data_IF_107032108558
#
_entry.id   IF_107032108558
#
_cell.length_a   1.000
_cell.length_b   1.000
_cell.length_c   1.000
_cell.angle_alpha   90.00
_cell.angle_beta   90.00
_cell.angle_gamma   90.00
#
_symmetry.space_group_name_H-M   'P 1'
#
loop_
_entity.id
_entity.type
_entity.pdbx_description
1 polymer ?
#
# COMPACT_ATOMS: atom_id res chain seq x y z
N UNK A 1 -45.09 11.75 37.93
CA UNK A 1 -46.10 12.27 36.83
C UNK A 1 -44.53 11.15 35.85
N UNK A 2 -44.99 9.50 35.86
CA UNK A 2 -45.92 9.25 35.12
C UNK A 2 -45.47 8.94 33.81
N UNK A 3 -44.53 7.44 33.44
CA UNK A 3 -46.01 6.04 33.06
C UNK A 3 -45.07 5.75 32.32
N UNK A 4 -44.87 3.99 32.63
CA UNK A 4 -44.59 3.04 31.39
C UNK A 4 -44.11 1.72 31.70
N UNK A 5 -45.33 0.95 31.83
CA UNK A 5 -44.91 -0.67 32.02
C UNK A 5 -44.55 -1.34 31.03
N UNK A 6 -43.88 -2.65 30.87
CA UNK A 6 -43.76 -3.82 30.15
C UNK A 6 -42.96 -5.08 30.81
N UNK A 7 -42.57 -6.18 31.00
CA UNK A 7 -43.39 -7.43 30.74
C UNK A 7 -43.94 -8.50 31.18
N UNK A 8 -44.75 -9.35 31.06
CA UNK A 8 -44.63 -10.62 32.17
C UNK A 8 -44.93 -11.86 31.19
N UNK A 9 -43.95 -12.86 31.00
CA UNK A 9 -44.64 -14.22 31.02
C UNK A 9 -44.67 -14.45 29.06
N UNK A 10 -44.61 -16.02 29.00
CA UNK A 10 -44.03 -17.32 29.07
C UNK A 10 -44.54 -17.68 28.12
N UNK A 11 -43.37 -19.27 28.30
CA UNK A 11 -43.23 -20.53 27.79
C UNK A 11 -44.14 -21.15 26.41
N UNK A 12 -43.84 -22.20 25.54
CA UNK A 12 -44.10 -23.24 25.43
C UNK A 12 -43.28 -24.26 24.52
N UNK A 13 -43.54 -25.77 25.09
CA UNK A 13 -42.93 -26.57 24.66
C UNK A 13 -44.05 -27.60 23.56
N UNK A 14 -43.40 -28.47 22.55
CA UNK A 14 -43.76 -29.70 22.87
C UNK A 14 -43.02 -30.32 21.52
N UNK A 15 -42.77 -31.57 21.69
CA UNK A 15 -42.64 -32.83 20.48
C UNK A 15 -43.47 -33.47 19.95
N UNK A 16 -43.62 -34.49 19.95
CA UNK A 16 -42.91 -35.81 18.98
C UNK A 16 -43.48 -36.27 17.66
N UNK A 17 -42.57 -37.64 17.05
CA UNK A 17 -42.66 -38.52 16.98
C UNK A 17 -43.36 -39.14 15.34
N UNK A 18 -42.97 -40.17 14.16
CA UNK A 18 -42.33 -41.25 14.72
C UNK A 18 -42.72 -41.95 13.23
N UNK A 19 -41.69 -42.96 12.76
CA UNK A 19 -42.20 -44.37 12.07
C UNK A 19 -42.03 -44.54 10.62
N UNK A 20 -41.76 -45.58 10.73
CA UNK A 20 -41.23 -46.30 9.70
C UNK A 20 -41.94 -47.83 9.25
N UNK A 21 -41.67 -48.52 8.38
CA UNK A 21 -41.59 -49.30 7.75
C UNK A 21 -42.31 -50.33 6.75
N UNK A 22 -41.66 -50.42 5.22
CA UNK A 22 -41.48 -51.67 4.66
C UNK A 22 -42.47 -52.51 4.50
N UNK A 23 -42.31 -53.63 3.42
CA UNK A 23 -42.12 -53.78 1.96
C UNK A 23 -43.60 -54.75 1.21
N UNK A 24 -43.53 -55.43 0.30
CA UNK A 24 -43.29 -56.68 0.00
C UNK A 24 -44.12 -56.75 -1.50
N UNK A 25 -43.24 -57.86 -2.25
CA UNK A 25 -44.01 -58.87 -3.74
C UNK A 25 -43.99 -58.67 -4.81
N UNK A 26 -42.75 -59.50 -5.34
CA UNK A 26 -42.64 -59.84 -6.69
C UNK A 26 -43.88 -60.20 -7.79
N UNK A 27 -44.06 -60.41 -9.04
CA UNK A 27 -43.37 -61.71 -9.83
C UNK A 27 -43.59 -61.21 -11.18
N UNK A 28 -42.76 -61.95 -12.03
CA UNK A 28 -42.98 -62.80 -13.36
C UNK A 28 -42.89 -61.34 -14.58
N UNK A 29 -41.64 -61.49 -15.24
CA UNK A 29 -41.38 -62.31 -17.02
C UNK A 29 -41.59 -61.61 -18.14
N UNK A 30 -41.16 -61.40 -18.65
CA UNK A 30 -41.20 -61.69 -20.21
C UNK A 30 -41.29 -60.09 -21.35
N UNK A 31 -40.35 -59.17 -21.86
CA UNK A 31 -40.15 -59.68 -23.05
C UNK A 31 -41.08 -58.27 -24.30
N UNK A 32 -40.12 -57.26 -24.48
CA UNK A 32 -40.51 -56.51 -25.51
C UNK A 32 -39.70 -55.81 -25.44
N UNK A 33 -38.25 -55.35 -26.50
CA UNK A 33 -37.82 -54.90 -27.37
C UNK A 33 -38.35 -53.72 -27.00
N UNK A 34 -37.55 -51.74 -26.45
CA UNK A 34 -37.62 -50.81 -26.84
C UNK A 34 -36.44 -50.28 -26.78
N UNK A 35 -36.10 -49.46 -28.09
CA UNK A 35 -35.08 -48.84 -28.48
C UNK A 35 -34.88 -47.42 -27.09
N UNK A 36 -33.69 -47.99 -26.21
CA UNK A 36 -33.54 -46.80 -24.82
C UNK A 36 -32.41 -45.82 -25.88
N UNK A 37 -32.79 -45.06 -26.33
CA UNK A 37 -31.94 -43.87 -26.61
C UNK A 37 -31.03 -43.28 -25.01
N UNK A 38 -30.30 -43.70 -24.80
CA UNK A 38 -29.30 -43.26 -24.04
C UNK A 38 -28.84 -42.23 -24.21
N UNK A 39 -29.36 -41.24 -23.54
CA UNK A 39 -29.03 -39.93 -23.93
C UNK A 39 -27.68 -39.50 -22.84
N UNK A 40 -26.85 -40.11 -22.79
CA UNK A 40 -25.31 -39.87 -21.99
C UNK A 40 -25.65 -37.98 -21.83
N UNK A 41 -25.95 -37.69 -20.65
CA UNK A 41 -25.94 -36.78 -20.57
C UNK A 41 -24.06 -36.27 -19.72
N UNK A 42 -23.77 -36.23 -21.01
CA UNK A 42 -21.99 -35.72 -20.19
C UNK A 42 -22.22 -34.35 -20.03
N UNK A 43 -22.27 -34.03 -18.56
CA UNK A 43 -21.95 -33.42 -17.71
C UNK A 43 -20.67 -32.57 -18.07
N UNK A 44 -20.29 -32.52 -18.95
CA UNK A 44 -19.32 -31.55 -19.24
C UNK A 44 -19.32 -30.66 -18.48
N UNK A 45 -18.41 -30.81 -16.63
CA UNK A 45 -17.85 -30.21 -16.06
C UNK A 45 -16.88 -28.99 -16.27
N UNK A 46 -17.00 -28.33 -17.69
CA UNK A 46 -16.68 -27.15 -17.51
C UNK A 46 -16.44 -26.79 -16.13
N UNK A 47 -15.30 -26.75 -15.87
CA UNK A 47 -14.91 -26.37 -14.64
C UNK A 47 -15.06 -24.76 -14.55
N UNK A 48 -15.83 -24.16 -14.68
CA UNK A 48 -16.55 -23.13 -14.85
C UNK A 48 -15.60 -22.11 -14.41
N UNK A 49 -14.61 -21.45 -14.38
CA UNK A 49 -14.20 -20.09 -14.31
C UNK A 49 -15.07 -19.45 -13.76
N UNK A 50 -14.99 -19.25 -12.96
CA UNK A 50 -16.13 -17.80 -12.33
C UNK A 50 -15.63 -16.83 -12.94
N UNK A 51 -16.14 -15.98 -14.17
CA UNK A 51 -15.65 -14.68 -14.28
C UNK A 51 -15.74 -14.03 -13.64
N UNK A 52 -14.84 -13.00 -13.20
CA UNK A 52 -14.50 -12.06 -11.85
C UNK A 52 -15.63 -11.24 -12.79
N UNK A 53 -16.20 -10.79 -12.03
CA UNK A 53 -17.09 -9.22 -12.33
C UNK A 53 -16.14 -8.46 -12.96
N UNK A 54 -14.97 -7.82 -11.63
CA UNK A 54 -13.99 -6.72 -11.65
C UNK A 54 -12.44 -7.01 -11.29
N UNK A 55 -11.61 -7.12 -11.71
CA UNK A 55 -10.44 -7.39 -11.47
C UNK A 55 -9.93 -6.07 -11.21
N UNK A 56 -9.49 -6.11 -9.70
CA UNK A 56 -8.25 -4.75 -9.61
C UNK A 56 -7.17 -5.24 -9.75
N UNK A 57 -6.08 -4.30 -10.00
CA UNK A 57 -4.94 -4.50 -10.19
C UNK A 57 -3.88 -3.10 -8.91
N UNK A 58 -3.23 -3.77 -8.20
CA UNK A 58 -2.72 -3.17 -7.16
C UNK A 58 -3.99 -3.44 -5.84
N UNK A 59 -2.76 -3.76 -4.75
CA UNK A 59 -3.84 -3.38 -3.41
C UNK A 59 -3.34 -2.26 -2.63
N UNK A 60 -3.24 -1.30 -3.21
CA UNK A 60 -2.93 0.27 -2.81
C UNK A 60 -4.31 0.08 -1.74
N UNK A 61 -4.11 1.58 -1.33
CA UNK A 61 -5.25 2.20 -0.74
C UNK A 61 -6.56 2.28 -1.50
N UNK A 62 -6.17 2.81 -2.87
CA UNK A 62 -7.28 3.08 -3.61
C UNK A 62 -7.78 1.88 -4.42
N UNK A 63 -7.21 0.78 -4.09
CA UNK A 63 -7.29 -0.34 -4.95
C UNK A 63 -8.11 -1.28 -3.91
N UNK A 64 -7.84 -1.09 -2.20
CA UNK A 64 -8.52 -1.51 -1.93
C UNK A 64 -9.96 -1.16 -1.34
N UNK A 65 -9.72 -0.07 -1.74
CA UNK A 65 -11.36 1.05 -1.20
C UNK A 65 -11.94 0.67 -2.66
N UNK A 66 -11.90 0.55 -4.03
CA UNK A 66 -12.70 0.32 -5.14
C UNK A 66 -12.81 -1.45 -4.78
N UNK A 67 -11.84 -2.31 -4.26
CA UNK A 67 -12.83 -3.82 -4.42
C UNK A 67 -13.30 -3.68 -2.88
N UNK A 68 -13.71 -3.07 -1.87
CA UNK A 68 -14.62 -2.83 -0.84
C UNK A 68 -15.78 -2.36 -1.33
N UNK A 69 -16.05 -1.43 -2.09
CA UNK A 69 -17.20 -0.73 -2.90
C UNK A 69 -17.60 -1.98 -3.77
N UNK A 70 -16.92 -2.54 -4.46
CA UNK A 70 -17.25 -3.52 -5.82
C UNK A 70 -17.72 -4.51 -4.86
N UNK A 71 -17.31 -4.74 -3.20
CA UNK A 71 -18.06 -6.11 -3.11
C UNK A 71 -19.58 -5.63 -1.93
N UNK A 72 -19.21 -4.20 -1.81
CA UNK A 72 -20.71 -3.75 -1.18
C UNK A 72 -22.21 -3.49 -2.24
N UNK A 73 -21.18 -3.74 -3.34
CA UNK A 73 -22.34 -3.61 -4.34
C UNK A 73 -23.19 -5.13 -4.56
N UNK A 74 -22.60 -5.98 -4.09
CA UNK A 74 -22.92 -7.40 -4.30
C UNK A 74 -22.10 -7.89 -5.33
N UNK A 75 -20.94 -7.47 -5.75
CA UNK A 75 -20.37 -7.98 -7.00
C UNK A 75 -19.25 -8.93 -6.93
N UNK A 76 -18.47 -10.01 -7.37
CA UNK A 76 -17.04 -10.63 -6.83
C UNK A 76 -15.96 -9.83 -7.87
N UNK A 77 -15.21 -10.06 -6.89
CA UNK A 77 -13.85 -8.91 -7.56
C UNK A 77 -12.29 -9.42 -7.32
N UNK A 78 -11.69 -9.83 -7.89
CA UNK A 78 -10.47 -10.13 -7.76
C UNK A 78 -9.44 -9.00 -7.17
N UNK A 79 -8.91 -9.21 -6.41
CA UNK A 79 -7.97 -8.01 -5.97
C UNK A 79 -6.57 -8.40 -6.40
N UNK A 80 -6.15 -8.18 -7.37
CA UNK A 80 -4.11 -8.63 -7.41
C UNK A 80 -3.53 -7.38 -7.25
N UNK A 81 -2.45 -8.07 -6.32
CA UNK A 81 -1.30 -7.47 -5.45
C UNK A 81 0.04 -7.88 -5.75
N UNK A 82 1.21 -7.39 -6.90
CA UNK A 82 2.12 -7.93 -6.99
C UNK A 82 3.19 -8.28 -6.40
N UNK A 83 3.12 -7.96 -4.86
CA UNK A 83 4.01 -7.89 -3.75
C UNK A 83 3.24 -8.59 -2.65
N UNK A 84 3.65 -8.49 -1.23
CA UNK A 84 3.48 -9.64 -0.73
C UNK A 84 2.64 -8.41 0.39
N UNK A 85 2.74 -6.83 -0.05
CA UNK A 85 2.50 -6.10 0.78
C UNK A 85 0.61 -5.30 0.53
N UNK A 86 -0.24 -6.03 1.42
CA UNK A 86 -1.20 -4.95 1.29
C UNK A 86 -1.70 -3.30 1.66
N UNK A 87 -1.73 -2.55 1.02
CA UNK A 87 -2.22 -1.11 1.29
C UNK A 87 -0.63 -0.18 0.72
N UNK A 88 -0.31 -0.20 -0.21
CA UNK A 88 1.20 0.13 -0.40
C UNK A 88 1.30 0.72 0.36
N UNK A 89 1.97 1.89 -0.01
CA UNK A 89 2.40 3.52 0.80
C UNK A 89 2.74 3.41 2.15
N UNK A 90 0.98 3.25 2.59
CA UNK A 90 0.39 3.23 3.80
C UNK A 90 0.69 2.39 4.90
N UNK A 91 1.04 1.20 4.47
CA UNK A 91 1.76 -0.08 4.98
C UNK A 91 3.29 -0.17 4.88
N UNK A 92 3.72 0.51 4.30
CA UNK A 92 4.96 0.68 3.79
C UNK A 92 5.72 1.51 4.27
N UNK A 93 5.46 1.75 5.49
CA UNK A 93 6.09 3.05 6.06
C UNK A 93 6.04 4.69 6.05
N UNK A 94 4.40 4.81 5.04
CA UNK A 94 4.14 6.39 4.36
C UNK A 94 2.59 5.86 6.21
N UNK A 95 3.30 6.54 7.05
CA UNK A 95 1.88 6.84 8.37
C UNK A 95 1.55 7.94 8.61
N UNK A 96 2.03 9.22 7.85
CA UNK A 96 1.52 10.48 8.19
C UNK A 96 1.22 10.41 6.38
N UNK A 97 -0.41 10.83 6.77
CA UNK A 97 -1.59 10.84 5.60
C UNK A 97 -1.52 12.79 5.51
N UNK A 98 -0.98 12.88 4.45
CA UNK A 98 -1.64 14.66 3.94
C UNK A 98 -3.05 14.92 3.82
N UNK A 99 -3.27 15.88 4.52
CA UNK A 99 -5.01 16.15 4.83
C UNK A 99 -5.16 18.14 5.07
N UNK A 100 -5.67 18.47 4.57
CA UNK A 100 -5.89 19.70 5.10
C UNK A 100 -7.38 19.87 5.96
N UNK A 101 -8.31 19.10 6.36
CA UNK A 101 -9.35 19.28 7.09
C UNK A 101 -9.68 17.83 7.51
N UNK A 102 -9.93 17.62 8.63
CA UNK A 102 -10.68 16.03 8.60
C UNK A 102 -12.36 15.73 8.44
N UNK A 103 -12.76 16.91 7.85
CA UNK A 103 -14.04 16.46 6.91
C UNK A 103 -14.01 16.21 5.79
N UNK A 104 -12.61 16.41 5.05
CA UNK A 104 -12.71 15.86 3.60
C UNK A 104 -12.25 14.27 3.92
N UNK A 105 -12.06 13.74 5.04
CA UNK A 105 -11.36 12.25 5.28
C UNK A 105 -12.98 11.79 4.96
N UNK A 106 -13.14 11.02 4.39
CA UNK A 106 -15.20 10.13 4.05
C UNK A 106 -14.31 8.91 3.15
N UNK A 107 -15.43 8.10 3.25
CA UNK A 107 -15.88 6.46 2.51
C UNK A 107 -14.71 6.00 3.43
N UNK A 108 -14.09 5.18 2.07
CA UNK A 108 -13.41 4.07 2.91
C UNK A 108 -12.59 4.38 3.78
N UNK A 109 -11.77 5.80 3.45
CA UNK A 109 -10.53 5.95 4.58
C UNK A 109 -11.17 6.63 5.78
N UNK A 110 -12.32 7.24 5.79
CA UNK A 110 -13.10 7.34 7.41
C UNK A 110 -13.53 6.20 8.22
N UNK A 111 -13.95 4.98 7.57
CA UNK A 111 -14.13 3.65 8.29
C UNK A 111 -12.91 3.60 8.26
N UNK A 112 -11.71 2.87 7.57
CA UNK A 112 -10.51 2.56 7.76
C UNK A 112 -9.58 3.73 9.41
N UNK A 113 -9.92 4.98 9.58
CA UNK A 113 -9.28 5.90 10.53
C UNK A 113 -10.13 5.23 11.77
N UNK A 114 -11.53 5.05 11.44
CA UNK A 114 -12.53 4.91 12.75
C UNK A 114 -12.20 3.01 13.13
N UNK A 115 -11.37 1.90 12.39
CA UNK A 115 -10.89 1.17 12.89
C UNK A 115 -9.57 1.25 13.12
N UNK A 116 -9.01 2.36 13.26
CA UNK A 116 -7.40 2.55 13.65
C UNK A 116 -7.83 3.01 14.99
N UNK A 117 -8.39 4.05 15.09
CA UNK A 117 -8.84 4.69 16.16
C UNK A 117 -9.40 3.32 17.43
N UNK A 118 -10.51 2.52 17.06
CA UNK A 118 -10.97 1.18 17.86
C UNK A 118 -9.74 0.39 17.86
N UNK A 119 -9.11 -0.10 17.36
CA UNK A 119 -7.29 -0.67 17.33
C UNK A 119 -6.88 -0.25 18.84
N UNK A 120 -6.49 0.88 18.93
CA UNK A 120 -5.86 1.57 19.95
C UNK A 120 -6.70 1.78 21.28
N UNK A 121 -8.14 1.81 20.90
CA UNK A 121 -8.89 2.29 22.33
C UNK A 121 -9.09 0.76 23.25
N UNK A 122 -9.76 -0.08 21.93
CA UNK A 122 -9.33 -1.46 22.51
C UNK A 122 -7.87 -2.21 23.13
N UNK A 123 -6.75 -1.78 22.54
CA UNK A 123 -5.76 -2.23 23.09
C UNK A 123 -4.84 -1.80 24.16
N UNK A 124 -5.53 -0.69 24.45
CA UNK A 124 -4.23 0.33 25.30
C UNK A 124 -5.69 1.06 26.43
N UNK A 125 -6.94 1.56 26.06
CA UNK A 125 -7.72 1.95 26.88
C UNK A 125 -7.99 3.50 26.24
N UNK A 126 -9.24 4.43 26.72
CA UNK A 126 -9.23 4.97 26.46
C UNK A 126 -8.92 6.45 26.45
N UNK A 127 -8.03 6.46 27.43
CA UNK A 127 -6.94 7.30 27.90
C UNK A 127 -5.49 7.31 27.52
N UNK A 128 -5.05 6.38 26.95
CA UNK A 128 -3.87 6.19 26.37
C UNK A 128 -3.33 7.10 25.63
N UNK A 129 -1.68 7.27 25.40
CA UNK A 129 -1.40 7.56 24.86
C UNK A 129 -1.51 7.66 23.15
N UNK A 130 -1.37 5.91 23.60
CA UNK A 130 -1.10 5.52 21.91
C UNK A 130 -2.50 6.59 20.90
N UNK A 131 -3.60 6.31 21.84
CA UNK A 131 -4.78 6.93 21.14
C UNK A 131 -4.75 7.89 20.61
N UNK A 132 -4.10 8.62 21.34
CA UNK A 132 -3.64 10.25 21.51
C UNK A 132 -2.90 10.25 19.92
N UNK A 133 -2.26 9.53 20.11
CA UNK A 133 -1.09 9.87 19.08
C UNK A 133 -1.88 9.07 17.84
N UNK A 134 -2.27 8.49 17.50
CA UNK A 134 -3.21 8.11 16.26
C UNK A 134 -3.90 8.84 15.92
N UNK A 135 -4.01 10.15 16.25
CA UNK A 135 -4.66 11.30 15.80
C UNK A 135 -5.53 10.67 14.96
N UNK A 136 -7.06 10.78 15.84
CA UNK A 136 -8.35 10.14 15.63
C UNK A 136 -8.60 8.87 14.24
N UNK A 137 -6.91 8.30 14.49
CA UNK A 137 -7.14 6.90 13.49
C UNK A 137 -6.00 7.73 12.37
N UNK A 138 -6.30 8.67 11.70
CA UNK A 138 -5.13 8.87 10.95
C UNK A 138 -3.75 8.78 10.81
N UNK A 139 -3.27 8.40 11.92
CA UNK A 139 -1.67 8.05 12.04
C UNK A 139 -1.57 6.67 13.08
N UNK A 140 -1.21 5.49 12.16
CA UNK A 140 -0.94 4.09 12.50
C UNK A 140 0.35 3.52 12.33
N UNK A 141 0.43 2.53 12.89
CA UNK A 141 1.77 1.79 12.86
C UNK A 141 1.92 1.18 11.99
N UNK A 142 2.31 0.82 10.73
CA UNK A 142 2.34 0.23 9.28
C UNK A 142 1.90 -1.09 9.30
N UNK A 143 2.21 -1.75 10.80
CA UNK A 143 1.45 -3.43 10.85
C UNK A 143 0.45 -3.06 11.60
N UNK A 144 -0.45 -2.22 12.87
CA UNK A 144 -1.44 -2.17 12.78
C UNK A 144 -2.49 -1.38 11.48
N UNK A 145 -1.77 -0.66 10.30
CA UNK A 145 -2.52 -0.46 9.24
C UNK A 145 -2.39 -1.53 8.20
N UNK A 146 -2.06 -2.66 8.39
CA UNK A 146 -1.88 -3.39 7.43
C UNK A 146 -2.81 -4.63 8.36
N UNK A 147 -3.22 -4.50 9.18
CA UNK A 147 -3.55 -5.14 10.05
C UNK A 147 -5.49 -5.26 9.89
N UNK A 148 -5.46 -4.00 10.36
CA UNK A 148 -6.96 -2.88 9.46
C UNK A 148 -7.23 -3.32 8.01
N UNK A 149 -6.71 -3.11 7.32
CA UNK A 149 -7.11 -3.44 6.11
C UNK A 149 -7.23 -4.90 5.22
N UNK A 150 -6.48 -5.55 5.92
CA UNK A 150 -6.41 -6.91 5.89
C UNK A 150 -8.46 -7.71 6.72
N UNK A 151 -8.23 -7.05 7.75
CA UNK A 151 -9.76 -7.31 8.24
C UNK A 151 -10.79 -6.50 7.81
N UNK A 152 -10.68 -5.51 7.37
CA UNK A 152 -11.57 -4.86 6.14
C UNK A 152 -12.02 -5.78 5.04
N UNK A 153 -10.67 -6.46 4.50
CA UNK A 153 -11.15 -6.87 3.17
C UNK A 153 -11.78 -8.68 3.39
N UNK A 154 -11.43 -9.13 4.43
CA UNK A 154 -11.74 -10.24 5.38
C UNK A 154 -13.18 -10.83 5.31
N UNK A 155 -14.02 -9.89 5.79
CA UNK A 155 -15.09 -9.26 6.19
C UNK A 155 -16.10 -9.44 4.46
N UNK A 156 -15.65 -9.79 3.83
CA UNK A 156 -16.23 -9.73 2.11
C UNK A 156 -15.48 -10.64 1.44
N UNK A 157 -16.19 -11.93 1.72
CA UNK A 157 -15.86 -13.31 0.87
C UNK A 157 -16.16 -13.08 -0.11
N UNK A 158 -16.69 -12.31 -1.35
CA UNK A 158 -16.87 -11.69 -2.77
C UNK A 158 -15.69 -11.18 -2.91
N UNK A 159 -14.51 -10.94 -2.25
CA UNK A 159 -13.14 -10.06 -2.48
C UNK A 159 -12.10 -11.92 -2.49
N UNK A 160 -11.51 -11.72 -3.98
CA UNK A 160 -10.54 -12.47 -3.97
C UNK A 160 -8.98 -11.81 -4.03
N UNK A 161 -8.84 -11.98 -2.68
CA UNK A 161 -7.21 -11.24 -2.55
C UNK A 161 -6.14 -12.07 -3.04
N UNK A 162 -5.21 -11.47 -4.07
CA UNK A 162 -3.91 -12.43 -4.96
C UNK A 162 -2.76 -11.56 -4.70
N UNK A 163 -2.42 -12.12 -3.26
CA UNK A 163 -0.23 -11.55 -3.45
C UNK A 163 0.12 -12.58 -4.52
N UNK A 164 1.29 -11.74 -4.22
CA UNK A 164 2.40 -11.90 -5.13
C UNK A 164 2.29 -12.61 -5.78
N UNK A 165 1.32 -11.95 -7.35
CA UNK A 165 0.81 -12.14 -8.68
C UNK A 165 1.05 -11.04 -9.12
N UNK A 166 1.82 -10.82 -10.14
CA UNK A 166 2.57 -9.86 -11.05
C UNK A 166 1.61 -10.29 -12.17
N UNK A 167 1.59 -8.88 -12.95
CA UNK A 167 0.80 -8.91 -15.00
C UNK A 167 2.35 -9.08 -15.13
N UNK A 168 1.59 -10.26 -16.31
CA UNK A 168 2.66 -10.70 -17.14
C UNK A 168 2.08 -9.66 -19.00
N UNK A 169 1.09 -9.97 -19.30
CA UNK A 169 0.50 -9.12 -19.81
C UNK A 169 -1.10 -8.95 -19.80
N UNK A 170 -1.43 -7.78 -20.76
CA UNK A 170 -2.98 -7.50 -20.97
C UNK A 170 -3.40 -7.74 -22.45
N UNK A 171 -4.29 -8.04 -23.14
CA UNK A 171 -5.10 -8.01 -23.93
C UNK A 171 -6.04 -7.09 -24.24
N UNK A 172 -6.42 -5.90 -24.78
CA UNK A 172 -7.67 -4.94 -25.42
C UNK A 172 -7.85 -5.06 -26.32
N UNK A 173 -9.06 -5.19 -26.89
CA UNK A 173 -10.10 -4.87 -28.01
C UNK A 173 -10.62 -3.59 -27.97
N UNK A 174 -10.40 -2.42 -29.16
CA UNK A 174 -11.17 -1.23 -29.12
C UNK A 174 -11.43 -0.64 -28.03
N UNK A 175 -9.98 -0.51 -27.43
CA UNK A 175 -9.51 0.16 -26.02
C UNK A 175 -10.47 -0.15 -24.75
N UNK A 176 -10.74 -1.78 -24.95
CA UNK A 176 -11.36 -2.43 -23.94
C UNK A 176 -10.35 -3.59 -23.44
N UNK A 177 -9.77 -3.65 -21.87
CA UNK A 177 -9.46 -4.52 -21.53
C UNK A 177 -9.99 -6.04 -21.22
N UNK A 178 -9.52 -7.29 -22.21
CA UNK A 178 -10.88 -8.21 -21.86
C UNK A 178 -10.11 -9.40 -21.17
N UNK A 179 -8.99 -9.49 -20.99
CA UNK A 179 -8.70 -10.36 -20.06
C UNK A 179 -7.11 -9.81 -19.86
N UNK A 180 -6.02 -10.18 -18.74
CA UNK A 180 -5.19 -10.19 -17.86
C UNK A 180 -4.50 -11.78 -17.69
N UNK A 181 -3.05 -11.69 -18.35
CA UNK A 181 -2.15 -12.55 -18.20
C UNK A 181 -1.61 -12.64 -16.87
N UNK A 182 -1.17 -12.99 -15.87
CA UNK A 182 -0.85 -12.87 -14.76
C UNK A 182 -0.23 -14.21 -14.02
N UNK A 183 0.92 -13.54 -13.23
CA UNK A 183 2.01 -14.77 -13.09
C UNK A 183 1.59 -14.81 -11.39
N UNK A 184 1.55 -15.84 -10.23
CA UNK A 184 1.03 -16.05 -9.47
C UNK A 184 1.77 -17.57 -8.61
N UNK A 185 1.87 -17.67 -7.28
CA UNK A 185 2.63 -18.30 -6.56
C UNK A 185 2.35 -19.71 -7.42
N UNK A 186 1.12 -20.09 -8.07
CA UNK A 186 0.61 -21.46 -8.56
C UNK A 186 1.01 -21.32 -9.88
N UNK A 187 2.13 -20.59 -10.67
CA UNK A 187 1.72 -20.39 -11.98
C UNK A 187 1.32 -18.94 -12.82
N UNK A 188 1.33 -19.11 -13.98
CA UNK A 188 0.51 -18.40 -14.83
C UNK A 188 -0.94 -18.80 -14.87
N UNK A 189 -1.78 -17.78 -15.14
CA UNK A 189 -3.11 -17.69 -15.16
C UNK A 189 -3.22 -16.92 -16.36
N UNK A 190 -4.68 -16.62 -17.30
CA UNK A 190 -5.64 -15.60 -17.45
C UNK A 190 -6.98 -15.37 -16.53
N UNK A 191 -6.77 -13.86 -16.19
CA UNK A 191 -8.00 -13.52 -15.40
C UNK A 191 -8.50 -12.59 -16.88
N UNK A 192 -10.44 -12.91 -16.91
CA UNK A 192 -10.95 -12.64 -18.10
C UNK A 192 -12.17 -11.70 -16.94
N UNK A 193 -12.44 -10.21 -16.92
CA UNK A 193 -13.51 -9.40 -16.37
C UNK A 193 -13.92 -8.61 -17.34
N UNK A 194 -15.00 -8.00 -16.66
CA UNK A 194 -16.31 -6.84 -16.98
C UNK A 194 -15.43 -5.62 -17.15
N UNK A 195 -14.82 -5.60 -16.10
CA UNK A 195 -14.09 -4.07 -16.04
C UNK A 195 -12.78 -4.48 -15.17
N UNK A 196 -12.13 -3.62 -15.68
CA UNK A 196 -10.39 -3.37 -15.60
C UNK A 196 -10.58 -2.02 -14.45
N UNK A 197 -10.13 -2.04 -12.73
CA UNK A 197 -9.45 -0.94 -12.55
C UNK A 197 -8.10 -1.23 -12.14
N UNK A 198 -6.76 -0.21 -12.93
CA UNK A 198 -6.04 -0.35 -12.41
C UNK A 198 -5.39 0.79 -11.00
N UNK A 199 -5.17 0.15 -10.36
CA UNK A 199 -4.90 0.73 -8.42
C UNK A 199 -3.46 0.33 -8.35
N UNK A 200 -2.35 0.31 -9.49
CA UNK A 200 -0.83 0.54 -9.28
C UNK A 200 -0.67 1.66 -8.69
N UNK A 201 0.87 1.99 -8.53
CA UNK A 201 1.09 3.51 -8.58
C UNK A 201 1.73 3.58 -9.97
N UNK A 202 2.00 3.01 -10.53
CA UNK A 202 2.70 2.97 -11.58
C UNK A 202 2.10 2.86 -12.76
N UNK A 203 0.45 2.80 -12.67
CA UNK A 203 -0.58 2.53 -13.67
C UNK A 203 0.02 1.14 -14.78
N UNK A 204 0.12 -0.10 -14.41
CA UNK A 204 1.02 -0.74 -15.15
C UNK A 204 -0.23 -1.55 -15.66
N UNK A 205 -1.04 -1.65 -15.41
CA UNK A 205 -2.14 -2.32 -16.37
C UNK A 205 -2.75 -1.98 -17.08
N UNK A 206 -3.08 -0.62 -17.05
CA UNK A 206 -3.28 0.61 -18.31
C UNK A 206 -2.51 0.35 -19.31
N UNK A 207 -1.18 0.81 -18.93
CA UNK A 207 0.43 0.19 -19.76
C UNK A 207 0.27 -0.82 -20.65
N UNK A 208 0.08 -1.83 -19.99
CA UNK A 208 0.39 -3.34 -20.64
C UNK A 208 -0.80 -3.29 -21.43
N UNK A 209 -1.84 -2.65 -21.59
CA UNK A 209 -3.31 -3.28 -21.97
C UNK A 209 -2.99 -1.51 -23.49
N UNK A 210 -1.72 -1.00 -23.55
CA UNK A 210 -1.60 -0.26 -24.81
C UNK A 210 -2.14 0.99 -24.50
N UNK A 211 -2.82 1.46 -23.03
CA UNK A 211 -3.19 2.96 -23.02
C UNK A 211 -2.06 4.32 -23.43
N UNK A 212 -2.00 4.84 -24.20
CA UNK A 212 -1.06 6.21 -24.35
C UNK A 212 -0.71 6.39 -22.76
N UNK A 213 0.75 7.24 -22.44
CA UNK A 213 1.17 7.49 -21.21
C UNK A 213 2.29 8.57 -21.77
N UNK A 214 2.60 9.74 -20.48
CA UNK A 214 3.38 10.00 -20.98
C UNK A 214 4.29 9.94 -19.27
N UNK A 215 5.12 10.18 -19.15
CA UNK A 215 6.65 10.71 -17.99
C UNK A 215 7.26 11.91 -18.28
N UNK A 216 7.73 12.27 -17.22
CA UNK A 216 7.80 13.50 -17.02
C UNK A 216 7.72 15.50 -16.45
N UNK A 217 7.90 16.10 -17.00
CA UNK A 217 7.32 17.27 -16.74
C UNK A 217 7.11 18.10 -17.87
N UNK A 218 5.42 18.24 -17.89
CA UNK A 218 4.78 19.29 -19.23
C UNK A 218 5.91 20.76 -18.98
N UNK A 219 5.59 21.62 -20.03
CA UNK A 219 5.90 22.64 -20.18
C UNK A 219 5.14 23.87 -19.74
N UNK A 220 5.05 24.69 -19.86
CA UNK A 220 4.12 25.98 -19.39
C UNK A 220 3.52 26.18 -20.80
N UNK A 221 4.01 25.96 -22.13
CA UNK A 221 3.56 26.07 -23.52
C UNK A 221 2.33 24.83 -23.61
N UNK A 222 2.43 23.94 -22.94
CA UNK A 222 1.41 23.19 -23.07
C UNK A 222 0.35 23.29 -22.78
N UNK A 223 0.44 23.98 -22.13
CA UNK A 223 -1.07 23.75 -20.83
C UNK A 223 -1.44 25.26 -20.32
N UNK A 224 -0.54 26.45 -20.98
CA UNK A 224 -0.30 27.54 -20.52
C UNK A 224 -0.49 27.67 -18.76
N UNK A 225 0.07 26.24 -18.04
CA UNK A 225 0.31 26.11 -16.60
C UNK A 225 1.35 27.54 -16.20
N UNK A 226 1.53 28.06 -15.21
CA UNK A 226 2.36 29.41 -14.84
C UNK A 226 3.52 28.08 -14.02
N UNK A 227 2.88 27.95 -13.40
CA UNK A 227 3.85 26.83 -12.48
C UNK A 227 4.33 25.67 -13.17
N UNK A 228 4.19 25.00 -14.56
CA UNK A 228 4.54 24.25 -15.18
C UNK A 228 6.16 24.41 -15.53
N UNK A 229 6.57 22.98 -15.90
CA UNK A 229 8.13 23.00 -16.91
C UNK A 229 9.21 23.25 -15.24
N UNK A 230 10.30 23.71 -16.13
CA UNK A 230 11.60 23.72 -15.21
C UNK A 230 11.42 25.84 -14.44
N UNK A 231 10.36 25.19 -13.61
CA UNK A 231 10.61 26.19 -12.85
C UNK A 231 11.40 26.52 -11.43
N UNK A 232 12.05 27.35 -10.81
CA UNK A 232 12.29 27.70 -9.13
C UNK A 232 11.41 28.81 -8.83
N UNK A 233 10.63 27.76 -7.63
CA UNK A 233 9.55 28.91 -7.03
C UNK A 233 9.90 28.77 -5.41
N UNK A 234 9.31 30.36 -4.73
CA UNK A 234 9.82 30.54 -3.65
C UNK A 234 8.91 31.77 -2.80
N UNK A 235 7.94 31.26 -1.80
CA UNK A 235 7.33 32.19 -1.14
C UNK A 235 6.29 33.02 -2.36
N UNK A 236 5.53 32.14 -3.31
CA UNK A 236 4.72 33.05 -4.18
C UNK A 236 5.42 33.35 -5.00
N UNK A 237 6.90 33.10 -5.58
CA UNK A 237 7.67 33.89 -6.55
C UNK A 237 7.98 32.87 -7.68
N UNK A 238 7.87 32.97 -8.61
CA UNK A 238 9.07 32.22 -9.68
C UNK A 238 10.25 33.05 -9.59
N UNK A 239 11.70 32.25 -9.23
CA UNK A 239 12.87 33.02 -9.39
C UNK A 239 13.52 32.51 -10.87
N UNK A 240 14.36 33.42 -10.86
CA UNK A 240 15.04 33.28 -11.78
C UNK A 240 16.13 31.81 -12.10
N UNK A 241 16.22 32.10 -13.76
CA UNK A 241 16.88 30.75 -13.90
C UNK A 241 15.58 29.42 -14.55
N UNK A 242 14.20 30.06 -14.16
CA UNK A 242 12.76 29.25 -14.60
C UNK A 242 13.14 30.03 -15.74
N UNK A 243 13.10 28.00 -16.63
CA UNK A 243 12.45 28.42 -18.25
C UNK A 243 11.32 28.06 -18.33
N UNK A 244 10.38 26.97 -17.92
CA UNK A 244 8.85 27.04 -17.92
C UNK A 244 9.43 25.79 -19.07
N UNK A 245 10.28 24.96 -19.03
CA UNK A 245 10.68 23.60 -20.29
C UNK A 245 10.28 22.77 -19.19
N UNK A 246 10.05 21.72 -20.06
CA UNK A 246 9.48 20.44 -19.90
C UNK A 246 10.66 19.24 -19.92
N UNK A 247 10.04 18.34 -19.31
CA UNK A 247 11.65 17.57 -19.40
C UNK A 247 11.09 16.21 -19.10
N UNK A 248 12.32 15.22 -19.29
CA UNK A 248 11.28 13.25 -18.47
C UNK A 248 12.21 13.16 -17.03
N UNK A 249 12.00 14.27 -16.27
CA UNK A 249 12.21 14.40 -15.01
C UNK A 249 11.05 14.24 -13.91
N UNK A 250 10.76 13.16 -12.99
CA UNK A 250 9.85 13.10 -12.25
C UNK A 250 10.57 13.38 -10.72
N UNK A 251 9.36 13.42 -10.14
CA UNK A 251 9.54 14.11 -8.87
C UNK A 251 10.38 12.59 -8.09
N UNK A 252 11.74 12.79 -6.94
CA UNK A 252 12.27 11.90 -6.55
C UNK A 252 11.96 10.71 -5.60
N UNK A 253 11.99 9.44 -5.51
CA UNK A 253 11.39 8.33 -4.98
C UNK A 253 12.56 8.64 -3.52
N UNK A 254 11.60 8.12 -2.69
CA UNK A 254 12.54 7.50 -1.29
C UNK A 254 12.12 6.49 -0.78
N UNK A 255 12.18 5.96 0.35
CA UNK A 255 11.59 5.05 1.71
C UNK A 255 11.01 6.38 3.03
N UNK A 256 10.29 5.85 3.40
CA UNK A 256 9.35 6.26 4.84
C UNK A 256 10.05 5.37 5.91
N UNK A 257 11.23 5.60 6.15
CA UNK A 257 11.72 4.96 7.19
C UNK A 257 10.94 4.87 8.49
N UNK A 258 10.41 3.91 9.26
CA UNK A 258 9.68 3.78 10.76
C UNK A 258 10.94 3.06 11.45
N UNK A 259 11.37 4.23 12.66
CA UNK A 259 12.10 3.97 13.63
C UNK A 259 11.53 3.99 15.04
N UNK A 260 12.48 3.23 16.02
CA UNK A 260 12.10 3.21 16.97
C UNK A 260 13.35 3.77 18.12
N UNK A 261 12.96 4.05 19.00
CA UNK A 261 13.77 4.62 20.20
C UNK A 261 13.58 3.16 21.36
N UNK A 262 12.90 1.93 21.51
CA UNK A 262 12.80 0.78 22.18
C UNK A 262 13.32 -0.19 22.13
N UNK A 263 14.91 0.21 23.44
CA UNK A 263 15.72 -1.07 22.85
C UNK A 263 14.80 -2.56 23.13
N UNK A 264 13.72 -2.59 23.24
CA UNK A 264 12.79 -4.00 23.17
C UNK A 264 12.53 -4.44 22.16
N UNK A 265 12.12 -3.37 21.53
CA UNK A 265 11.67 -3.52 19.70
C UNK A 265 13.06 -2.90 19.15
N UNK A 266 14.52 -2.93 19.49
CA UNK A 266 15.14 -2.48 18.14
C UNK A 266 15.91 -3.30 17.86
N UNK A 267 15.93 -3.42 16.19
CA UNK A 267 16.45 -4.29 15.19
C UNK A 267 17.98 -3.84 15.05
N UNK A 268 18.97 -4.53 14.73
CA UNK A 268 19.86 -4.01 14.05
C UNK A 268 20.20 -2.97 12.73
N UNK A 269 20.72 -2.38 12.69
CA UNK A 269 21.28 -1.43 12.00
C UNK A 269 23.02 -1.03 11.22
N UNK A 270 23.37 -2.69 10.81
CA UNK A 270 24.67 -2.75 10.28
C UNK A 270 24.87 -1.80 8.83
N UNK A 271 26.24 -2.02 8.74
CA UNK A 271 26.75 -1.49 7.24
C UNK A 271 26.31 -1.81 6.60
N UNK A 272 25.69 -1.08 5.57
CA UNK A 272 25.16 -2.05 4.45
C UNK A 272 26.33 -2.34 3.07
N UNK A 273 25.68 -3.20 2.44
CA UNK A 273 26.90 -2.85 1.39
C UNK A 273 26.72 -1.94 0.11
N UNK A 274 28.23 -2.08 -0.07
CA UNK A 274 28.72 -0.94 -1.11
C UNK A 274 28.18 0.50 -0.63
N UNK A 275 28.54 0.48 0.89
CA UNK A 275 28.48 2.11 1.74
C UNK A 275 29.58 3.12 1.04
N UNK A 276 29.07 4.06 1.09
CA UNK A 276 30.01 5.30 0.65
C UNK A 276 29.43 6.36 1.11
N UNK A 277 30.92 6.91 2.14
CA UNK A 277 29.95 8.07 2.92
C UNK A 277 30.20 9.55 2.01
N UNK A 278 30.77 9.46 0.79
CA UNK A 278 30.65 10.71 0.07
C UNK A 278 29.86 11.08 -0.15
N UNK A 279 28.59 10.16 -0.17
CA UNK A 279 27.20 10.53 -0.44
C UNK A 279 26.39 11.61 0.26
N UNK A 280 26.96 11.20 1.35
CA UNK A 280 26.17 12.01 2.69
C UNK A 280 27.16 13.56 3.11
N UNK A 281 28.32 13.96 2.79
CA UNK A 281 29.30 14.88 3.04
C UNK A 281 29.08 16.08 3.22
N UNK A 282 27.96 16.59 2.50
CA UNK A 282 27.20 17.72 2.43
C UNK A 282 26.37 17.71 3.95
N UNK A 283 26.39 17.13 4.65
CA UNK A 283 25.98 17.18 6.08
C UNK A 283 26.50 17.69 6.97
N UNK A 284 28.13 17.30 6.90
CA UNK A 284 29.16 17.40 7.52
C UNK A 284 28.74 18.98 7.25
N UNK A 285 28.98 20.21 6.40
CA UNK A 285 29.12 21.99 6.27
C UNK A 285 27.87 21.92 6.93
N UNK A 286 26.41 21.02 6.94
CA UNK A 286 25.25 22.20 8.04
C UNK A 286 25.62 21.55 9.56
N UNK A 287 25.75 20.52 9.69
CA UNK A 287 26.54 20.39 11.56
C UNK A 287 27.56 21.34 11.55
N UNK A 288 28.88 21.75 10.79
CA UNK A 288 29.34 22.32 11.04
C UNK A 288 29.00 24.12 11.43
N UNK A 289 28.31 24.55 10.59
CA UNK A 289 27.60 26.02 10.54
C UNK A 289 26.49 25.91 11.46
N UNK A 290 25.94 24.57 12.22
CA UNK A 290 24.84 25.25 13.16
C UNK A 290 23.14 25.03 12.65
N UNK A 291 23.40 24.80 10.90
CA UNK A 291 22.68 25.11 10.34
C UNK A 291 21.60 23.77 10.41
N UNK A 292 22.16 22.68 10.67
CA UNK A 292 21.71 20.96 11.43
C UNK A 292 22.35 20.98 12.83
N UNK A 293 21.12 20.77 13.42
CA UNK A 293 21.65 20.83 14.79
C UNK A 293 21.19 18.71 15.36
N UNK A 294 20.53 18.41 14.76
CA UNK A 294 20.32 16.93 15.31
C UNK A 294 20.45 16.01 13.93
N UNK A 295 20.65 14.88 13.96
CA UNK A 295 20.14 13.84 13.18
C UNK A 295 19.08 13.57 12.74
N UNK A 296 18.28 13.13 13.76
CA UNK A 296 16.61 13.46 13.86
C UNK A 296 15.81 14.69 14.24
N UNK A 297 14.86 15.36 13.96
CA UNK A 297 13.81 16.39 14.46
C UNK A 297 12.37 16.09 14.54
N UNK A 298 12.07 16.85 14.97
CA UNK A 298 10.60 17.34 14.64
C UNK A 298 10.24 18.64 14.36
N UNK A 299 11.43 19.69 14.34
CA UNK A 299 11.63 20.83 13.72
C UNK A 299 12.38 20.53 12.31
N UNK A 300 12.56 21.30 11.74
CA UNK A 300 13.40 21.52 10.48
C UNK A 300 14.64 21.64 10.63
N UNK A 301 15.26 21.57 11.65
CA UNK A 301 16.70 21.62 12.25
C UNK A 301 17.51 20.61 12.35
N UNK A 302 16.99 19.08 11.71
CA UNK A 302 17.83 17.70 11.83
C UNK A 302 17.89 17.41 10.30
N UNK A 303 18.42 16.57 9.97
CA UNK A 303 18.86 15.70 8.83
C UNK A 303 17.56 15.20 8.54
N UNK A 304 17.04 14.65 9.33
CA UNK A 304 15.39 13.57 8.86
C UNK A 304 14.55 14.53 10.00
N UNK A 305 13.42 14.82 9.47
CA UNK A 305 12.39 14.86 10.07
C UNK A 305 11.66 13.48 10.60
N UNK A 306 11.55 13.76 11.85
CA UNK A 306 10.74 12.43 13.44
C UNK A 306 9.52 13.35 13.13
N UNK A 307 8.96 12.44 12.36
CA UNK A 307 7.03 12.39 12.87
C UNK A 307 6.30 11.28 13.57
N UNK A 308 6.11 11.36 14.64
CA UNK A 308 5.98 10.28 15.59
C UNK A 308 4.80 9.91 15.28
N UNK A 309 4.45 8.28 15.78
CA UNK A 309 3.46 7.33 15.80
C UNK A 309 3.29 7.14 17.33
N UNK A 310 2.48 6.13 17.25
CA UNK A 310 2.15 5.71 18.05
C UNK A 310 3.10 4.32 19.10
N UNK A 311 3.56 4.12 20.40
CA UNK A 311 4.29 3.08 21.22
C UNK A 311 5.97 3.89 20.65
N UNK A 312 6.19 4.93 20.43
CA UNK A 312 7.57 5.52 20.33
C UNK A 312 7.76 5.38 19.43
N UNK A 313 7.57 5.23 18.29
CA UNK A 313 7.98 4.91 16.73
C UNK A 313 7.75 5.95 16.25
N UNK A 314 8.46 6.67 14.97
CA UNK A 314 8.36 7.64 14.27
C UNK A 314 8.79 7.59 12.57
N UNK A 315 7.49 7.89 12.22
CA UNK A 315 7.94 7.58 10.56
C UNK A 315 9.04 8.97 10.08
N UNK A 316 9.99 8.48 9.51
CA UNK A 316 11.34 9.51 9.59
C UNK A 316 11.24 9.73 8.03
N UNK A 317 11.31 11.24 7.70
CA UNK A 317 11.08 11.79 6.22
C UNK A 317 12.32 12.47 5.92
N UNK A 318 12.51 13.82 4.79
CA UNK A 318 13.27 14.23 4.42
C UNK A 318 12.99 15.81 4.91
N UNK A 319 14.09 16.32 5.45
CA UNK A 319 14.19 17.86 5.79
C UNK A 319 14.42 18.53 4.82
N UNK A 320 14.02 19.26 3.85
CA UNK A 320 14.07 20.54 2.71
C UNK A 320 15.06 21.19 2.77
N UNK A 321 15.93 21.43 4.40
CA UNK A 321 16.54 22.16 4.34
C UNK A 321 18.19 21.43 4.55
N UNK A 322 17.81 20.17 4.52
CA UNK A 322 19.20 19.16 4.76
C UNK A 322 19.45 18.98 3.10
N UNK A 323 21.55 19.18 2.81
CA UNK A 323 21.69 18.72 1.53
C UNK A 323 21.59 17.27 1.17
N UNK A 324 21.41 16.43 2.43
CA UNK A 324 21.04 15.05 1.77
C UNK A 324 19.87 14.60 2.64
N UNK A 325 19.03 13.35 2.12
CA UNK A 325 17.76 12.75 2.90
C UNK A 325 17.70 11.27 2.18
N UNK A 326 16.68 10.76 2.84
CA UNK A 326 16.28 9.53 2.02
C UNK A 326 15.95 9.62 0.38
N UNK A 327 15.22 10.91 0.05
CA UNK A 327 15.90 10.78 -1.65
C UNK A 327 16.91 11.08 -2.24
N UNK A 328 16.72 10.38 -3.33
CA UNK A 328 18.12 9.89 -4.20
C UNK A 328 17.47 10.27 -5.73
N UNK A 329 17.63 11.69 -5.58
CA UNK A 329 17.31 12.06 -6.71
C UNK A 329 17.74 12.02 -8.36
N UNK A 330 17.02 12.01 -9.44
CA UNK A 330 17.59 11.15 -11.31
C UNK A 330 17.54 9.51 -11.14
N UNK A 331 17.64 8.66 -9.87
CA UNK A 331 17.66 7.09 -9.69
C UNK A 331 16.69 6.91 -10.19
N UNK A 332 15.46 7.47 -9.86
CA UNK A 332 13.81 6.68 -10.51
C UNK A 332 13.41 7.37 -11.39
N UNK A 333 14.09 8.27 -12.66
CA UNK A 333 13.01 8.86 -13.94
C UNK A 333 12.70 7.56 -14.75
N UNK A 334 13.48 6.82 -15.20
CA UNK A 334 12.63 5.35 -15.78
C UNK A 334 12.08 4.30 -14.95
N UNK A 335 11.85 4.42 -13.84
CA UNK A 335 11.35 3.09 -12.81
C UNK A 335 9.96 2.85 -13.31
N UNK A 336 9.17 4.29 -13.64
CA UNK A 336 7.62 4.04 -13.99
C UNK A 336 7.38 3.13 -15.41
N UNK A 337 8.14 3.16 -15.70
CA UNK A 337 8.21 2.53 -17.36
C UNK A 337 9.62 1.24 -17.64
N UNK A 338 10.06 0.85 -16.75
CA UNK A 338 11.40 0.12 -16.40
C UNK A 338 11.10 -1.18 -16.57
N UNK A 339 11.48 -2.56 -16.54
CA UNK A 339 11.13 -3.57 -16.40
C UNK A 339 11.25 -4.32 -15.20
N UNK A 340 10.63 -5.41 -14.57
CA UNK A 340 10.44 -5.78 -13.63
C UNK A 340 12.16 -5.76 -12.80
N UNK A 341 13.16 -5.92 -13.34
CA UNK A 341 14.35 -6.64 -13.04
C UNK A 341 14.80 -5.15 -12.51
N UNK A 342 14.89 -4.22 -13.34
CA UNK A 342 15.14 -2.33 -13.51
C UNK A 342 14.62 -1.86 -12.21
N UNK A 343 12.93 -2.31 -12.11
CA UNK A 343 12.43 -2.01 -10.66
C UNK A 343 13.15 -2.29 -9.75
N UNK A 344 13.56 -3.33 -9.51
CA UNK A 344 13.95 -4.28 -8.52
C UNK A 344 15.65 -3.91 -8.17
N UNK A 345 16.31 -3.35 -9.05
CA UNK A 345 17.54 -2.55 -9.14
C UNK A 345 17.55 -1.21 -8.70
N UNK A 346 16.69 -0.51 -8.93
CA UNK A 346 15.96 1.19 -8.75
C UNK A 346 15.62 0.73 -7.04
N UNK A 347 14.37 0.03 -6.92
CA UNK A 347 14.39 -0.54 -5.50
C UNK A 347 15.43 -0.74 -4.48
N UNK A 348 16.20 -1.37 -4.70
CA UNK A 348 17.59 -2.42 -3.89
C UNK A 348 18.24 -0.56 -3.75
N UNK A 349 18.85 -0.25 -5.00
CA UNK A 349 19.89 1.13 -4.83
C UNK A 349 19.34 2.46 -3.97
N UNK A 350 17.91 2.90 -3.63
CA UNK A 350 17.32 3.49 -2.59
C UNK A 350 17.27 2.74 -1.33
N UNK A 351 17.28 1.45 -1.51
CA UNK A 351 17.23 0.76 -0.01
C UNK A 351 19.00 1.08 0.63
N UNK A 352 19.74 0.64 0.07
CA UNK A 352 21.01 0.59 0.13
C UNK A 352 21.28 1.94 0.64
N UNK A 353 20.85 3.60 0.02
CA UNK A 353 20.98 4.52 0.08
C UNK A 353 20.42 4.97 1.59
N UNK A 354 19.69 4.85 1.54
CA UNK A 354 18.95 4.75 2.61
C UNK A 354 18.97 4.03 4.07
N UNK A 355 19.57 3.34 4.10
CA UNK A 355 20.09 2.83 4.96
C UNK A 355 21.87 3.21 5.43
N UNK A 356 22.22 3.28 4.07
CA UNK A 356 23.89 4.38 4.12
C UNK A 356 23.86 5.75 4.60
N UNK A 357 22.71 6.37 4.95
CA UNK A 357 22.49 7.38 5.32
C UNK A 357 22.65 7.41 6.82
N UNK A 358 21.49 6.35 7.27
CA UNK A 358 21.00 5.91 8.99
C UNK A 358 22.84 5.51 9.17
N UNK A 359 23.50 4.70 8.67
CA UNK A 359 24.95 4.47 9.17
C UNK A 359 25.77 5.50 8.92
N UNK A 360 25.99 6.58 8.32
CA UNK A 360 26.60 7.48 7.82
C UNK A 360 26.21 8.10 9.37
N UNK A 361 25.00 8.69 10.05
CA UNK A 361 24.87 9.61 10.66
C UNK A 361 25.21 9.11 12.23
N UNK A 362 25.17 7.81 12.62
CA UNK A 362 25.76 6.50 13.12
C UNK A 362 27.09 7.09 13.84
N UNK A 363 27.75 6.72 12.72
CA UNK A 363 29.11 5.72 12.65
C UNK A 363 30.05 7.18 11.97
N UNK A 364 29.63 7.83 11.47
CA UNK A 364 30.80 9.03 10.39
C UNK A 364 31.82 9.84 11.79
N UNK A 365 33.14 9.30 12.09
CA UNK A 365 33.81 10.27 13.02
C UNK A 365 34.11 11.67 12.77
N UNK A 366 33.90 11.90 11.56
CA UNK A 366 34.11 13.72 11.41
C UNK A 366 32.77 13.96 11.87
N UNK A 367 31.30 13.30 11.92
CA UNK A 367 30.46 13.62 12.90
C UNK A 367 30.66 14.27 14.64
N UNK A 368 30.03 14.96 15.53
CA UNK A 368 30.52 15.32 16.54
C UNK A 368 29.69 14.07 17.35
N UNK A 369 30.63 13.63 18.12
CA UNK A 369 29.94 12.75 19.00
C UNK A 369 28.64 12.38 19.79
N UNK A 370 28.59 14.01 20.52
CA UNK A 370 26.91 14.05 20.65
C UNK A 370 26.02 13.71 19.63
N UNK A 371 26.13 14.30 18.75
CA UNK A 371 24.93 13.64 17.36
C UNK A 371 25.25 12.59 16.65
N UNK A 372 26.44 11.81 16.78
CA UNK A 372 26.37 10.54 16.22
C UNK A 372 25.21 9.88 17.78
N UNK A 373 25.48 9.84 18.85
CA UNK A 373 25.14 9.23 19.93
C UNK A 373 23.45 9.80 20.11
N UNK A 374 23.03 10.63 19.36
CA UNK A 374 21.47 10.72 19.28
C UNK A 374 21.16 10.21 18.30
N UNK A 375 22.34 9.87 17.27
CA UNK A 375 21.79 8.92 16.12
C UNK A 375 21.33 7.62 16.17
N UNK A 376 22.15 7.01 17.04
CA UNK A 376 22.40 5.52 17.39
C UNK A 376 21.25 5.02 18.74
N UNK A 377 20.45 5.82 19.15
CA UNK A 377 19.42 5.92 19.75
C UNK A 377 18.27 5.33 18.92
N UNK A 378 18.18 5.74 17.79
CA UNK A 378 17.08 5.50 16.33
C UNK A 378 17.15 4.20 16.00
N UNK A 379 16.40 2.88 15.92
CA UNK A 379 16.91 1.73 15.38
C UNK A 379 15.79 1.10 14.18
N UNK A 380 15.48 0.46 13.56
CA UNK A 380 14.48 -0.17 13.13
C UNK A 380 13.98 -1.23 13.66
N UNK A 381 12.37 -0.48 13.71
CA UNK A 381 11.70 -1.67 14.91
C UNK A 381 11.22 -3.62 14.32
N UNK A 382 11.61 -3.76 15.24
CA UNK A 382 11.42 -5.73 15.28
C UNK A 382 10.02 -5.93 14.97
N UNK A 383 8.80 -5.28 15.39
CA UNK A 383 7.80 -5.75 15.06
C UNK A 383 6.94 -4.89 13.83
N UNK A 384 8.02 -4.20 12.64
CA UNK A 384 7.81 -3.80 11.49
C UNK A 384 8.59 -4.69 10.41
N UNK A 385 7.83 -5.01 9.58
CA UNK A 385 8.31 -4.98 7.86
C UNK A 385 9.26 -6.42 8.59
N UNK A 386 8.93 -7.42 8.92
CA UNK A 386 9.87 -8.59 9.69
C UNK A 386 10.70 -9.41 8.25
N UNK A 387 9.81 -9.75 7.47
CA UNK A 387 9.84 -10.19 5.95
C UNK A 387 11.23 -9.61 4.77
N UNK A 388 11.05 -8.10 5.66
CA UNK A 388 11.98 -7.26 4.61
C UNK A 388 13.28 -6.74 5.79
N UNK A 389 13.47 -7.55 6.60
CA UNK A 389 14.63 -7.64 7.51
C UNK A 389 14.50 -5.57 8.37
N UNK A 390 13.37 -5.74 8.83
CA UNK A 390 12.67 -4.64 9.69
C UNK A 390 13.02 -3.14 8.57
N UNK A 391 13.20 -3.07 7.39
CA UNK A 391 12.79 -2.19 6.12
C UNK A 391 11.74 -2.66 5.70
N UNK A 392 10.92 -0.68 5.44
CA UNK A 392 9.81 -0.46 4.43
C UNK A 392 10.16 -1.28 3.28
N UNK A 393 8.79 -2.33 2.87
CA UNK A 393 8.78 -3.07 1.75
C UNK A 393 8.15 -2.59 0.63
N UNK A 394 7.99 -1.15 0.72
CA UNK A 394 7.02 -0.30 -0.48
C UNK A 394 8.23 1.04 -0.69
N UNK A 395 8.48 1.39 -2.01
CA UNK A 395 9.43 2.56 -2.34
C UNK A 395 7.91 3.77 -2.21
N UNK A 396 8.33 5.21 -1.97
CA UNK A 396 7.20 5.71 -2.28
C UNK A 396 7.55 6.34 -3.46
N UNK A 397 6.56 5.86 -3.87
CA UNK A 397 6.84 6.77 -5.63
C UNK A 397 5.57 7.25 -5.53
N UNK A 398 6.23 8.63 -6.03
CA UNK A 398 5.20 9.88 -5.63
C UNK A 398 4.59 10.71 -7.21
N UNK A 399 5.34 10.12 -8.24
CA UNK A 399 4.89 10.30 -9.85
C UNK A 399 5.22 9.20 -10.80
N UNK A 400 4.09 9.05 -11.70
CA UNK A 400 4.79 7.42 -12.62
C UNK A 400 3.85 8.13 -13.39
N UNK A 401 3.41 7.07 -14.42
CA UNK A 401 2.43 7.58 -15.43
C UNK A 401 1.48 8.31 -15.51
N UNK A 402 0.77 9.54 -16.39
CA UNK A 402 -0.04 10.05 -16.61
C UNK A 402 -0.88 9.67 -17.73
N UNK A 403 -1.88 9.39 -17.48
CA UNK A 403 -2.89 8.83 -18.92
C UNK A 403 -3.56 9.89 -19.02
N UNK A 404 -3.95 10.51 -20.42
CA UNK A 404 -4.69 11.19 -21.37
C UNK A 404 -5.90 11.13 -20.87
N UNK A 405 -6.94 11.83 -19.72
CA UNK A 405 -8.06 11.51 -19.96
C UNK A 405 -9.20 11.90 -21.16
#
# INVERSE_FOLDING_TARGET
RGSGDRQLLAKGRNEPEGGRSDPSFSIWSAGMARHGWWFLFLALASGGWAQEVVVVYGATPAGIAAALNVARSGRTVALVEPSGNLGGMLTGGLSYTDFRSLESLQGTFRDYMERVERHYRTRYGERSQQLRDSFFGALAEPHVSLAVLEAMLAEHPSIQVRRRTRLVSAEAAAGVVRRIRVQGPKGEEWLAARVFIDASYEGDLAAAAGFDFRIGRESTREYGERFAGHIYFKDGKILDGSTGAGDHKIQCYNFRVVMTEDPANSAPLPEPPGYRPERYERILEGVRSGAILHPMSEAKNGVLRLQRLPNGKSDMNDVNTSPAGFGLPGQNWEYPAASAERRAAVFEEHRLYALGLLYFLRNDVRLPEAFRAEARRWNLPKDEFAETGHFPPALYVREARRFPG
#
